data_IF_786106054920
#
_entry.id   IF_786106054920
#
_cell.length_a   1.000
_cell.length_b   1.000
_cell.length_c   1.000
_cell.angle_alpha   90.00
_cell.angle_beta   90.00
_cell.angle_gamma   90.00
#
_symmetry.space_group_name_H-M   'P 1'
#
loop_
_entity.id
_entity.type
_entity.pdbx_description
1 polymer ?
#
# COMPACT_ATOMS: atom_id res chain seq x y z
N UNK A 1 -0.98 -10.40 -1.40
CA UNK A 1 -0.41 -10.00 -2.80
C UNK A 1 0.70 -9.70 -3.30
N UNK A 2 1.24 -10.43 -4.39
CA UNK A 2 2.84 -9.93 -4.68
C UNK A 2 2.73 -8.81 -5.43
N UNK A 3 2.18 -7.67 -5.18
CA UNK A 3 2.79 -6.49 -6.12
C UNK A 3 4.85 -6.22 -6.37
N UNK A 4 4.72 -6.50 -7.36
CA UNK A 4 6.42 -6.38 -7.59
C UNK A 4 6.53 -4.87 -7.31
N UNK A 5 7.35 -4.04 -6.12
CA UNK A 5 7.42 -2.73 -6.08
C UNK A 5 9.26 -2.69 -6.01
N UNK A 6 9.53 -1.78 -6.70
CA UNK A 6 11.05 -1.09 -7.36
C UNK A 6 11.43 0.20 -6.36
N UNK A 7 12.68 0.13 -5.66
CA UNK A 7 12.95 1.23 -5.68
C UNK A 7 12.93 2.50 -6.67
N UNK A 8 12.84 3.53 -6.61
CA UNK A 8 12.73 5.09 -7.39
C UNK A 8 11.18 4.86 -8.20
N UNK A 9 10.12 3.71 -7.97
CA UNK A 9 8.94 3.51 -8.79
C UNK A 9 8.25 4.56 -7.82
N UNK A 10 7.22 5.16 -8.82
CA UNK A 10 5.94 6.16 -8.66
C UNK A 10 4.62 5.33 -7.92
N UNK A 11 4.21 5.56 -6.57
CA UNK A 11 3.57 5.23 -5.74
C UNK A 11 1.94 6.09 -5.71
N UNK A 12 0.76 6.03 -5.34
CA UNK A 12 -0.26 6.47 -4.84
C UNK A 12 -0.89 5.75 -3.97
N UNK A 13 -0.60 6.66 -2.63
CA UNK A 13 -1.71 5.93 -1.31
C UNK A 13 -3.18 5.69 -1.39
N UNK A 14 -3.11 4.57 -1.66
CA UNK A 14 -4.64 3.99 -1.33
C UNK A 14 -5.36 3.35 -0.18
N UNK A 15 -5.28 4.64 1.07
CA UNK A 15 -5.39 4.04 2.48
C UNK A 15 -6.70 5.33 2.66
N UNK A 16 -6.98 5.17 4.07
CA UNK A 16 -7.51 6.29 4.65
C UNK A 16 -6.24 7.02 4.83
N UNK A 17 -6.61 8.46 4.95
CA UNK A 17 -5.59 9.60 5.40
C UNK A 17 -4.78 9.63 6.81
N UNK A 18 -3.38 9.20 6.55
CA UNK A 18 -2.52 8.90 7.27
C UNK A 18 -2.43 9.57 8.00
N UNK A 19 -1.69 11.29 7.54
CA UNK A 19 -1.50 12.75 8.24
C UNK A 19 -2.06 13.54 7.26
N UNK A 20 -3.24 14.22 7.25
CA UNK A 20 -3.38 15.54 6.64
C UNK A 20 -2.56 16.82 7.14
N UNK A 21 -1.90 16.75 7.69
CA UNK A 21 -0.77 18.10 8.14
C UNK A 21 0.53 17.90 7.38
N UNK A 22 0.49 16.60 7.15
CA UNK A 22 2.16 16.18 6.08
C UNK A 22 1.82 15.95 4.96
N UNK A 23 0.40 16.36 4.78
CA UNK A 23 0.18 15.62 3.05
C UNK A 23 0.02 14.57 2.62
N UNK A 24 0.07 13.76 3.66
CA UNK A 24 0.30 12.04 3.35
C UNK A 24 -1.37 11.42 3.54
N UNK A 25 -2.24 11.80 2.29
CA UNK A 25 -3.66 11.66 1.88
C UNK A 25 -3.58 10.50 1.03
N UNK A 26 -5.06 9.72 1.45
CA UNK A 26 -5.64 9.09 0.35
C UNK A 26 -5.37 9.92 -1.44
N UNK A 27 -4.79 9.48 -2.15
CA UNK A 27 -4.17 10.28 -3.87
C UNK A 27 -3.00 10.94 -3.59
N UNK A 28 -2.41 11.01 -2.66
CA UNK A 28 -1.40 11.20 -2.56
C UNK A 28 0.18 10.71 -3.49
N UNK A 29 0.76 11.48 -4.37
CA UNK A 29 1.32 10.77 -5.08
C UNK A 29 2.96 11.01 -4.29
N UNK A 30 3.76 10.10 -4.49
CA UNK A 30 5.28 9.71 -4.13
C UNK A 30 5.94 8.89 -4.36
N UNK A 31 7.22 8.84 -4.19
CA UNK A 31 8.16 7.70 -4.96
C UNK A 31 8.62 6.85 -3.60
N UNK A 32 8.93 5.97 -4.12
CA UNK A 32 9.25 5.03 -3.31
C UNK A 32 10.73 4.61 -2.93
N UNK A 33 11.15 5.20 -1.99
CA UNK A 33 12.66 5.34 -1.66
C UNK A 33 13.36 4.19 -1.04
N UNK A 34 12.40 3.15 -0.01
CA UNK A 34 12.68 1.62 0.27
C UNK A 34 11.87 1.20 0.84
N UNK A 35 12.22 -0.21 0.27
CA UNK A 35 11.00 -1.66 0.57
C UNK A 35 11.92 -2.26 1.44
N UNK A 36 11.11 -3.13 2.77
CA UNK A 36 11.16 -3.81 3.75
C UNK A 36 10.76 -4.84 3.66
N UNK A 37 11.30 -6.10 3.30
CA UNK A 37 10.74 -7.39 3.34
C UNK A 37 10.69 -8.29 4.12
N UNK A 38 9.79 -9.16 4.15
CA UNK A 38 10.10 -10.39 5.01
C UNK A 38 10.00 -11.89 4.26
N UNK A 39 10.21 -12.79 4.96
CA UNK A 39 9.36 -14.16 4.45
C UNK A 39 8.98 -14.99 5.45
N UNK A 40 7.26 -15.36 4.86
CA UNK A 40 6.53 -16.24 5.56
C UNK A 40 6.96 -17.11 6.01
N UNK A 41 6.16 -18.45 6.89
CA UNK A 41 5.99 -19.92 7.20
C UNK A 41 5.74 -20.54 5.92
N UNK A 42 5.63 -19.99 4.75
CA UNK A 42 5.53 -20.96 2.95
C UNK A 42 6.50 -20.39 2.33
N UNK A 43 7.95 -19.64 2.96
CA UNK A 43 8.62 -19.20 2.00
C UNK A 43 8.44 -17.84 1.23
N UNK A 44 7.07 -17.39 1.48
CA UNK A 44 6.84 -16.16 0.17
C UNK A 44 7.06 -15.02 0.90
N UNK A 45 7.88 -14.08 0.14
CA UNK A 45 8.07 -12.50 0.40
C UNK A 45 6.72 -11.90 0.83
N UNK A 46 6.90 -11.35 1.45
CA UNK A 46 5.44 -10.32 1.95
C UNK A 46 6.38 -8.71 2.14
N UNK A 47 5.59 -7.76 1.73
CA UNK A 47 5.96 -6.49 3.01
C UNK A 47 6.17 -5.97 4.08
N UNK A 48 6.82 -5.40 4.78
CA UNK A 48 6.60 -4.98 6.17
C UNK A 48 6.19 -3.62 6.23
N UNK A 49 7.44 -2.98 5.34
CA UNK A 49 7.02 -1.51 5.61
C UNK A 49 8.05 -0.75 4.22
N UNK A 50 7.27 0.37 4.16
CA UNK A 50 8.29 1.28 3.02
C UNK A 50 8.58 2.42 3.36
N UNK A 51 9.41 3.19 3.08
CA UNK A 51 9.73 4.48 2.75
C UNK A 51 9.59 5.61 1.65
N UNK A 52 8.72 6.17 1.42
CA UNK A 52 7.55 7.23 0.35
C UNK A 52 8.11 8.27 0.77
N UNK A 53 9.06 8.62 -0.15
CA UNK A 53 9.00 10.55 -0.66
C UNK A 53 7.52 10.93 -1.05
N UNK A 54 7.30 12.13 -0.28
CA UNK A 54 6.03 12.40 -0.66
C UNK A 54 6.10 14.16 -0.76
N UNK A 55 6.52 14.94 -2.42
CA UNK A 55 6.98 16.33 -2.50
C UNK A 55 5.96 16.89 -1.25
N UNK A 56 6.14 18.01 -0.68
CA UNK A 56 5.84 18.91 0.28
C UNK A 56 5.26 18.69 1.45
N UNK A 57 5.61 17.29 1.70
CA UNK A 57 5.41 17.00 3.08
C UNK A 57 6.13 17.53 4.16
N UNK A 58 7.58 18.64 4.07
CA UNK A 58 7.94 19.17 4.84
C UNK A 58 8.54 18.47 6.45
N UNK A 59 8.59 17.03 6.37
CA UNK A 59 8.54 15.72 7.27
C UNK A 59 10.24 16.01 6.77
N UNK A 60 10.82 15.76 8.24
CA UNK A 60 12.49 15.74 8.61
C UNK A 60 12.58 14.32 9.25
N UNK A 61 13.05 13.41 9.16
CA UNK A 61 12.80 12.41 10.57
C UNK A 61 14.34 11.60 11.08
N UNK A 62 14.78 12.15 11.80
CA UNK A 62 16.08 11.72 12.07
C UNK A 62 16.91 10.25 11.51
N UNK A 63 17.50 10.49 11.07
CA UNK A 63 18.16 9.14 10.51
C UNK A 63 17.08 8.96 8.78
N UNK A 64 16.99 9.85 8.51
CA UNK A 64 15.49 9.82 7.04
C UNK A 64 15.85 10.84 6.34
N UNK A 65 16.11 10.33 5.13
CA UNK A 65 16.19 11.47 4.08
C UNK A 65 14.68 12.72 4.02
N UNK A 66 15.06 13.95 4.17
CA UNK A 66 13.49 14.93 3.98
C UNK A 66 12.83 14.32 3.33
N UNK A 67 11.23 14.71 3.41
CA UNK A 67 10.05 14.48 2.92
C UNK A 67 9.77 12.76 2.93
N UNK A 68 10.65 12.10 3.25
CA UNK A 68 10.37 10.45 3.55
C UNK A 68 9.66 10.57 4.49
N UNK A 69 8.34 9.68 4.64
CA UNK A 69 7.44 9.06 5.45
C UNK A 69 7.49 7.47 5.84
N UNK A 70 7.29 7.38 6.72
CA UNK A 70 7.40 5.50 6.76
C UNK A 70 5.87 4.97 6.39
N UNK A 71 5.53 4.05 6.03
CA UNK A 71 4.41 3.52 5.38
C UNK A 71 4.25 1.89 5.81
N UNK A 72 3.43 1.78 6.95
CA UNK A 72 3.15 0.05 7.14
C UNK A 72 1.80 -0.31 6.25
N UNK A 73 2.12 -2.14 6.90
CA UNK A 73 0.87 -2.58 5.88
C UNK A 73 -0.53 -1.95 6.55
N UNK A 74 -1.56 -2.11 6.05
CA UNK A 74 -3.23 -1.96 6.62
C UNK A 74 -3.93 -3.21 5.85
N UNK A 75 -4.18 -3.88 7.30
CA UNK A 75 -5.24 -4.66 6.90
C UNK A 75 -6.51 -4.28 6.66
N UNK A 76 -7.35 -5.26 5.83
CA UNK A 76 -8.61 -5.63 5.41
C UNK A 76 -8.89 -6.39 5.25
N UNK A 77 -10.67 -6.61 5.44
CA UNK A 77 -11.09 -8.04 5.36
C UNK A 77 -12.17 -7.87 3.86
N UNK A 78 -12.49 -8.45 3.66
CA UNK A 78 -13.82 -8.94 2.41
C UNK A 78 -14.34 -10.24 2.44
N UNK A 79 -16.16 -10.04 2.28
CA UNK A 79 -16.49 -11.76 2.10
C UNK A 79 -16.80 -12.49 0.59
N UNK A 80 -15.88 -13.55 0.70
CA UNK A 80 -16.14 -14.26 -1.00
C UNK A 80 -16.93 -15.43 -0.69
N UNK A 81 -17.65 -15.43 -2.01
CA UNK A 81 -18.76 -17.19 -1.87
C UNK A 81 -17.66 -17.71 -2.77
N UNK A 82 -16.69 -18.97 -1.86
CA UNK A 82 -16.26 -19.93 -2.35
C UNK A 82 -16.98 -21.17 -2.71
N UNK A 83 -17.19 -22.49 -3.41
CA UNK A 83 -17.54 -23.35 -3.83
C UNK A 83 -16.80 -24.54 -2.71
N UNK A 84 -17.50 -25.36 -1.97
CA UNK A 84 -16.42 -26.09 -1.07
C UNK A 84 -16.40 -27.43 -2.39
N UNK A 85 -16.10 -28.69 -2.45
CA UNK A 85 -15.42 -29.88 -2.65
C UNK A 85 -16.69 -30.68 -3.15
N UNK A 86 -17.54 -30.58 -2.57
CA UNK A 86 -19.25 -30.93 -2.77
C UNK A 86 -20.00 -29.92 -3.34
N UNK A 87 -19.17 -28.84 -3.87
CA UNK A 87 -20.29 -27.78 -4.68
C UNK A 87 -20.88 -27.06 -3.79
N UNK A 88 -21.11 -27.00 -2.54
CA UNK A 88 -22.13 -25.98 -1.95
C UNK A 88 -21.23 -24.29 -1.74
N UNK A 89 -21.75 -23.53 -1.98
CA UNK A 89 -21.21 -22.38 -1.53
C UNK A 89 -21.57 -22.15 -0.42
N UNK A 90 -19.91 -21.70 0.45
CA UNK A 90 -19.48 -21.15 1.52
C UNK A 90 -19.44 -19.22 1.69
N UNK A 91 -20.11 -18.79 2.29
CA UNK A 91 -19.24 -17.39 2.85
C UNK A 91 -17.95 -17.53 3.52
N UNK A 92 -16.83 -17.11 2.56
CA UNK A 92 -15.76 -17.17 3.36
C UNK A 92 -15.10 -15.69 4.07
N UNK A 93 -14.71 -14.92 4.73
CA UNK A 93 -14.06 -13.84 5.33
C UNK A 93 -12.57 -14.13 4.73
N UNK A 94 -11.90 -13.04 3.84
CA UNK A 94 -10.77 -12.88 3.45
C UNK A 94 -9.73 -11.93 3.98
N UNK A 95 -8.90 -12.01 5.25
CA UNK A 95 -8.09 -11.11 5.82
C UNK A 95 -7.02 -11.07 4.68
N UNK A 96 -6.66 -9.68 4.32
CA UNK A 96 -5.53 -9.07 3.67
C UNK A 96 -4.59 -8.42 4.40
N UNK A 97 -3.62 -8.30 4.22
CA UNK A 97 -2.61 -7.23 4.85
C UNK A 97 -1.63 -7.28 3.38
N UNK A 98 -1.57 -5.61 3.51
CA UNK A 98 -0.46 -5.20 2.14
C UNK A 98 -0.16 -3.76 2.36
N UNK A 99 0.90 -3.27 1.96
CA UNK A 99 1.23 -1.60 1.54
C UNK A 99 0.06 -1.00 1.37
N UNK A 100 -0.39 0.07 1.61
CA UNK A 100 -1.57 0.73 0.86
C UNK A 100 -1.44 1.28 -0.15
N UNK A 101 -0.43 1.17 -1.18
CA UNK A 101 -0.33 1.64 -2.77
C UNK A 101 -0.78 1.11 -3.96
N UNK A 102 -0.52 1.51 -4.66
CA UNK A 102 -0.94 1.40 -5.96
C UNK A 102 0.49 2.00 -6.49
N UNK A 103 0.79 0.94 -7.84
CA UNK A 103 1.92 1.55 -8.74
C UNK A 103 1.30 2.45 -9.47
N UNK A 104 1.71 3.95 -9.46
CA UNK A 104 1.42 5.24 -10.09
C UNK A 104 1.72 5.42 -11.59
N UNK A 105 2.24 5.09 -12.29
CA UNK A 105 2.81 5.18 -13.63
C UNK A 105 1.53 5.64 -14.73
N UNK A 106 0.13 5.55 -14.62
CA UNK A 106 -1.08 5.44 -15.32
C UNK A 106 -2.54 5.35 -14.17
N UNK A 107 -2.59 6.62 -14.30
CA UNK A 107 -4.09 6.92 -12.89
C UNK A 107 -5.01 6.78 -14.58
N UNK A 108 -6.22 5.89 -14.19
CA UNK A 108 -7.22 5.80 -15.52
C UNK A 108 -8.28 6.50 -14.54
N UNK A 109 -8.77 7.56 -15.62
CA UNK A 109 -9.61 8.75 -15.72
C UNK A 109 -10.56 8.57 -14.37
N UNK A 110 -11.41 7.37 -14.36
CA UNK A 110 -12.60 6.95 -13.25
C UNK A 110 -11.64 7.07 -12.22
N UNK A 111 -10.23 7.28 -11.69
CA UNK A 111 -9.55 7.06 -10.53
C UNK A 111 -9.92 8.56 -10.25
N UNK A 112 -9.45 9.58 -11.07
CA UNK A 112 -9.31 11.06 -11.23
C UNK A 112 -10.65 11.96 -10.72
N UNK A 113 -11.70 11.47 -11.09
CA UNK A 113 -13.00 11.73 -10.97
C UNK A 113 -13.37 12.48 -9.52
N UNK A 114 -13.10 13.33 -8.74
CA UNK A 114 -13.13 13.89 -7.77
C UNK A 114 -11.53 14.07 -6.55
N UNK A 115 -10.62 14.59 -7.41
CA UNK A 115 -9.18 15.35 -7.04
C UNK A 115 -9.55 16.74 -7.23
#
# INVERSE_FOLDING_TARGET
GYIPFYIGMPVILRSRNISTDLKVTNGAQGVLRHLQTAVDSHGKLYAMYALVEFPNCGIELDGLPPNCFPIKTTTWHFNERVKDAEGEYKNVQVTREQLPFQPGFTLTGQVAQGQ
#
